data_IF_462789392529
#
_entry.id   IF_462789392529
#
_cell.length_a   1.000
_cell.length_b   1.000
_cell.length_c   1.000
_cell.angle_alpha   90.00
_cell.angle_beta   90.00
_cell.angle_gamma   90.00
#
_symmetry.space_group_name_H-M   'P 1'
#
loop_
_entity.id
_entity.type
_entity.pdbx_description
1 polymer ?
#
# COMPACT_ATOMS: atom_id res chain seq x y z
N UNK A 1 27.55 5.70 18.81
CA UNK A 1 26.89 6.45 18.81
C UNK A 1 25.61 6.04 17.66
N UNK A 2 24.55 6.01 18.08
CA UNK A 2 22.94 5.90 17.44
C UNK A 2 22.85 7.22 17.07
N UNK A 3 23.27 7.72 15.61
CA UNK A 3 22.62 8.68 15.00
C UNK A 3 21.42 8.22 14.80
N UNK A 4 20.40 9.30 14.78
CA UNK A 4 18.42 9.32 14.86
C UNK A 4 19.07 9.53 13.49
N UNK A 5 18.79 8.97 12.70
CA UNK A 5 19.49 9.01 11.21
C UNK A 5 17.52 9.72 11.46
N UNK A 6 17.16 10.91 11.12
CA UNK A 6 16.44 11.38 10.69
C UNK A 6 15.15 11.25 10.09
N UNK A 7 13.93 11.34 9.83
CA UNK A 7 12.90 10.87 8.40
C UNK A 7 13.04 11.51 7.28
N UNK A 8 13.69 12.73 7.49
CA UNK A 8 13.81 13.92 6.26
C UNK A 8 15.25 13.27 5.80
N UNK A 9 16.32 12.98 6.35
CA UNK A 9 17.44 12.28 5.62
C UNK A 9 17.14 10.69 4.89
N UNK A 10 16.49 10.10 5.46
CA UNK A 10 16.02 8.86 5.15
C UNK A 10 15.63 8.97 3.51
N UNK A 11 14.10 10.15 3.71
CA UNK A 11 13.32 10.42 2.68
C UNK A 11 14.41 11.12 1.43
N UNK A 12 15.23 11.42 1.45
CA UNK A 12 16.15 12.22 0.32
C UNK A 12 17.01 11.10 -0.29
N UNK A 13 17.41 10.22 0.82
CA UNK A 13 18.29 8.82 0.31
C UNK A 13 17.17 8.35 -0.71
N UNK A 14 16.21 7.94 0.03
CA UNK A 14 14.98 7.33 -1.21
C UNK A 14 14.79 7.62 -2.33
N UNK A 15 14.20 8.62 -2.37
CA UNK A 15 13.66 9.72 -2.95
C UNK A 15 15.16 9.21 -4.57
N UNK A 16 16.40 9.69 -4.05
CA UNK A 16 17.64 9.74 -4.81
C UNK A 16 17.70 8.48 -5.57
N UNK A 17 17.17 6.97 -4.37
CA UNK A 17 17.27 5.39 -4.67
C UNK A 17 16.69 5.51 -5.93
N UNK A 18 15.23 5.87 -5.87
CA UNK A 18 14.46 5.83 -7.01
C UNK A 18 14.32 6.72 -8.15
N UNK A 19 16.09 7.18 -8.59
CA UNK A 19 16.13 8.12 -9.24
C UNK A 19 15.92 9.33 -9.51
N UNK A 20 15.89 10.43 -8.01
CA UNK A 20 15.32 11.37 -8.02
C UNK A 20 14.02 11.95 -8.24
N UNK A 21 13.82 13.27 -7.80
CA UNK A 21 12.23 13.79 -7.95
C UNK A 21 11.68 13.89 -8.73
N UNK A 22 12.45 14.07 -9.87
CA UNK A 22 11.72 14.04 -11.05
C UNK A 22 11.40 12.41 -11.69
N UNK A 23 11.72 11.56 -11.03
CA UNK A 23 11.17 10.21 -11.51
C UNK A 23 10.42 9.56 -11.03
N UNK A 24 10.06 9.80 -9.46
CA UNK A 24 8.67 9.31 -8.74
C UNK A 24 7.80 10.70 -9.25
N UNK A 25 6.41 9.47 -9.47
CA UNK A 25 5.65 10.30 -10.31
C UNK A 25 4.11 10.42 -9.30
N UNK A 26 4.55 9.01 -8.24
CA UNK A 26 3.06 9.37 -7.21
C UNK A 26 3.62 8.36 -5.99
N UNK A 27 3.38 8.35 -4.88
CA UNK A 27 3.65 8.34 -3.99
C UNK A 27 2.39 7.92 -2.70
N UNK A 28 2.13 6.31 -2.42
CA UNK A 28 0.93 6.03 -2.33
C UNK A 28 1.14 5.23 -0.98
N UNK A 29 0.58 5.92 0.67
CA UNK A 29 0.74 5.15 1.50
C UNK A 29 -0.07 3.86 1.84
N UNK A 30 0.76 2.79 2.15
CA UNK A 30 0.17 1.58 3.00
C UNK A 30 0.94 1.41 4.51
N UNK A 31 0.32 0.39 4.90
CA UNK A 31 0.10 0.33 5.98
C UNK A 31 1.50 0.00 7.08
N UNK A 32 2.04 -0.69 5.92
CA UNK A 32 3.86 -0.75 6.36
C UNK A 32 4.89 -0.66 5.00
N UNK A 33 4.38 -0.08 3.91
CA UNK A 33 4.82 -0.14 2.48
C UNK A 33 4.89 1.25 2.12
N UNK A 34 5.66 1.34 1.56
CA UNK A 34 5.36 3.05 0.61
C UNK A 34 5.21 2.31 -0.80
N UNK A 35 4.59 2.56 -1.86
CA UNK A 35 4.38 2.36 -3.39
C UNK A 35 4.62 3.70 -3.90
N UNK A 36 5.24 3.42 -4.67
CA UNK A 36 5.98 4.56 -5.25
C UNK A 36 5.50 4.38 -6.96
N UNK A 37 5.07 4.99 -7.78
CA UNK A 37 4.80 5.03 -9.26
C UNK A 37 6.49 5.61 -9.67
N UNK A 38 6.97 5.18 -10.57
CA UNK A 38 8.05 5.81 -10.77
C UNK A 38 8.01 5.78 -12.80
N UNK A 39 8.30 6.91 -13.01
CA UNK A 39 8.29 7.24 -14.84
C UNK A 39 9.68 6.26 -15.54
N UNK A 40 10.17 6.07 -14.87
CA UNK A 40 11.45 5.20 -15.26
C UNK A 40 12.39 4.14 -14.91
N UNK A 41 11.79 2.83 -14.35
CA UNK A 41 12.19 1.91 -13.61
C UNK A 41 14.11 1.78 -14.23
N UNK A 42 14.64 1.96 -14.97
CA UNK A 42 15.92 2.01 -15.47
C UNK A 42 16.98 2.94 -14.33
N UNK A 43 16.06 4.04 -13.62
CA UNK A 43 16.86 4.63 -12.68
C UNK A 43 16.63 4.69 -11.21
N UNK A 44 15.91 3.53 -10.97
CA UNK A 44 15.59 3.01 -9.78
C UNK A 44 16.68 1.99 -9.48
N UNK A 45 17.17 2.09 -8.08
CA UNK A 45 18.32 1.38 -7.81
C UNK A 45 18.65 0.27 -7.18
N UNK A 46 19.21 -0.96 -7.07
CA UNK A 46 18.47 -2.30 -6.86
C UNK A 46 18.56 -2.15 -5.39
N UNK A 47 17.64 -3.53 -5.03
CA UNK A 47 17.14 -4.09 -3.74
C UNK A 47 17.87 -3.46 -2.79
N UNK A 48 19.49 -3.84 -2.59
CA UNK A 48 20.56 -4.04 -2.16
C UNK A 48 20.50 -2.85 -1.62
N UNK A 49 20.62 -1.51 -2.59
CA UNK A 49 20.76 -0.34 -2.01
C UNK A 49 19.39 0.45 -1.04
N UNK A 50 18.28 -0.24 -1.49
CA UNK A 50 16.94 0.25 -0.33
C UNK A 50 16.96 -0.64 0.88
N UNK A 51 17.51 -2.04 0.86
CA UNK A 51 17.99 -2.43 2.55
C UNK A 51 19.17 -2.09 3.25
N UNK A 52 20.21 -1.18 2.51
CA UNK A 52 20.76 -0.70 3.26
C UNK A 52 20.63 0.59 3.79
N UNK A 53 19.62 1.33 2.88
CA UNK A 53 19.05 2.61 3.47
C UNK A 53 17.86 2.31 4.62
N UNK A 54 17.67 1.06 5.24
CA UNK A 54 16.78 0.54 6.34
C UNK A 54 15.60 0.17 5.73
N UNK A 55 15.60 -0.14 4.64
CA UNK A 55 14.08 -0.67 4.20
C UNK A 55 13.93 -2.50 4.65
N UNK A 56 12.75 -3.19 4.90
CA UNK A 56 13.09 -4.54 5.00
C UNK A 56 12.93 -5.68 4.24
N UNK A 57 12.45 -4.97 2.88
CA UNK A 57 12.39 -5.97 2.21
C UNK A 57 12.25 -4.38 0.65
N UNK A 58 12.52 -4.82 -0.83
CA UNK A 58 12.19 -3.94 -1.75
C UNK A 58 12.09 -5.16 -2.96
N UNK A 59 10.22 -4.62 -3.45
CA UNK A 59 10.14 -4.98 -4.91
C UNK A 59 9.89 -4.21 -5.73
N UNK A 60 10.21 -4.46 -7.20
CA UNK A 60 9.94 -3.74 -8.04
C UNK A 60 9.08 -4.31 -9.53
N UNK A 61 8.27 -3.91 -9.82
CA UNK A 61 7.15 -4.70 -11.32
C UNK A 61 6.85 -3.32 -12.10
N UNK A 62 7.68 -3.50 -13.11
CA UNK A 62 7.73 -2.43 -14.05
C UNK A 62 8.06 -1.08 -13.28
N UNK A 63 7.01 -0.19 -13.40
CA UNK A 63 6.88 1.32 -12.71
C UNK A 63 6.30 1.45 -11.58
N UNK A 64 5.70 0.54 -11.15
CA UNK A 64 5.47 0.42 -9.09
C UNK A 64 6.85 -0.68 -8.51
N UNK A 65 7.10 0.19 -7.57
CA UNK A 65 8.09 -0.03 -6.68
C UNK A 65 7.35 0.31 -4.97
N UNK A 66 7.71 -0.94 -4.92
CA UNK A 66 7.69 -0.99 -3.15
C UNK A 66 8.71 -1.59 -2.10
N UNK A 67 8.10 -0.31 -1.38
CA UNK A 67 9.48 -0.40 -0.32
C UNK A 67 9.03 -1.00 1.23
N UNK A 68 9.25 -1.75 1.32
CA UNK A 68 8.61 -2.49 3.18
C UNK A 68 10.15 -2.06 4.10
N UNK A 69 8.67 -1.43 5.10
CA UNK A 69 9.24 -0.21 5.80
C UNK A 69 9.38 -0.39 7.78
N UNK A 70 8.06 -1.08 7.98
CA UNK A 70 7.36 -1.18 9.48
C UNK A 70 6.56 -0.41 9.34
N UNK A 71 6.23 0.20 10.31
CA UNK A 71 5.50 1.01 11.26
C UNK A 71 5.71 2.60 11.01
N UNK A 72 6.80 2.30 10.65
CA UNK A 72 7.85 4.12 10.65
C UNK A 72 7.31 4.75 9.30
N UNK A 73 6.68 4.07 8.48
CA UNK A 73 6.03 4.10 7.28
C UNK A 73 5.38 5.59 6.69
N UNK A 74 4.79 5.87 7.70
CA UNK A 74 3.79 7.06 7.92
C UNK A 74 4.80 8.53 7.77
N UNK A 75 5.68 8.37 8.71
CA UNK A 75 6.39 9.67 9.60
C UNK A 75 7.82 9.73 7.84
N UNK A 76 8.02 8.16 7.52
CA UNK A 76 9.07 9.07 6.26
C UNK A 76 8.76 9.12 4.82
N UNK A 77 6.96 8.80 4.48
CA UNK A 77 5.92 8.99 3.44
C UNK A 77 5.77 10.54 3.92
N UNK A 78 5.92 11.01 4.78
CA UNK A 78 5.12 12.77 4.87
C UNK A 78 6.73 13.59 4.74
N UNK A 79 7.67 12.70 5.18
CA UNK A 79 8.97 13.59 4.54
C UNK A 79 9.48 13.49 3.34
N UNK A 80 8.98 12.31 2.50
CA UNK A 80 9.38 12.33 1.17
C UNK A 80 8.48 13.07 0.71
N UNK A 81 7.29 13.12 0.66
CA UNK A 81 6.03 13.98 0.09
C UNK A 81 6.49 15.38 0.06
N UNK A 82 6.83 16.18 1.97
CA UNK A 82 7.34 17.47 1.34
C UNK A 82 8.50 17.81 1.06
N UNK A 83 8.86 16.63 0.34
CA UNK A 83 10.18 17.01 -0.35
C UNK A 83 9.84 16.83 -1.80
N UNK A 84 8.98 16.41 -1.89
CA UNK A 84 8.65 15.82 -3.44
C UNK A 84 7.62 16.99 -3.75
N UNK A 85 7.52 17.80 -3.24
CA UNK A 85 6.59 18.94 -2.84
C UNK A 85 4.59 18.32 -3.11
N UNK A 86 4.58 16.87 -3.44
CA UNK A 86 3.38 16.67 -3.33
C UNK A 86 2.75 17.36 -2.34
N UNK A 87 1.20 17.85 -3.19
CA UNK A 87 0.60 18.53 -1.93
C UNK A 87 -0.29 16.99 -1.39
N UNK A 88 -0.71 17.58 -0.34
CA UNK A 88 -1.69 16.04 0.71
C UNK A 88 -2.63 15.78 -0.56
N UNK A 89 -2.88 14.71 -1.26
CA UNK A 89 -3.77 14.08 -1.66
C UNK A 89 -4.11 13.02 -0.89
N UNK A 90 -3.90 13.06 0.57
CA UNK A 90 -4.21 12.96 1.15
C UNK A 90 -5.83 13.78 2.24
N UNK A 91 -6.65 14.02 1.44
CA UNK A 91 -7.99 14.40 2.09
C UNK A 91 -8.25 12.74 1.92
N UNK A 92 -8.49 11.89 2.83
CA UNK A 92 -9.41 10.41 3.09
C UNK A 92 -10.48 10.95 3.50
N UNK A 93 -11.06 12.53 2.93
CA UNK A 93 -11.97 12.80 3.95
C UNK A 93 -13.17 13.04 2.33
N UNK A 94 -12.67 12.78 1.38
CA UNK A 94 -13.76 12.91 0.10
C UNK A 94 -14.50 11.67 0.13
N UNK A 95 -14.59 10.85 0.93
CA UNK A 95 -15.25 9.18 0.64
C UNK A 95 -16.63 9.35 1.52
N UNK A 96 -16.77 10.25 2.64
CA UNK A 96 -17.90 10.26 3.64
C UNK A 96 -17.73 9.05 4.49
N UNK A 97 -16.38 8.78 4.88
CA UNK A 97 -16.55 6.65 4.82
C UNK A 97 -16.99 6.79 6.34
N UNK A 98 -18.05 5.96 6.41
CA UNK A 98 -18.45 5.20 7.40
C UNK A 98 -17.10 3.80 8.17
N UNK A 99 -17.03 3.71 9.35
CA UNK A 99 -16.11 2.93 9.89
C UNK A 99 -16.05 1.69 9.09
N UNK A 100 -17.01 1.06 8.39
CA UNK A 100 -16.49 0.22 7.37
C UNK A 100 -15.43 0.35 5.97
N UNK A 101 -15.88 1.65 5.90
CA UNK A 101 -15.29 2.24 4.87
C UNK A 101 -13.47 2.50 5.16
N UNK A 102 -13.55 3.16 6.13
CA UNK A 102 -12.39 3.25 6.22
C UNK A 102 -11.01 1.52 6.50
N UNK A 103 -11.65 0.77 7.08
CA UNK A 103 -11.16 -0.37 7.32
C UNK A 103 -10.79 -1.10 5.80
N UNK A 104 -12.10 -0.53 4.96
CA UNK A 104 -12.10 -1.33 3.45
C UNK A 104 -11.18 -0.64 2.56
N UNK A 105 -10.99 0.43 2.58
CA UNK A 105 -9.85 1.34 2.12
C UNK A 105 -8.09 0.73 2.83
N UNK A 106 -7.85 0.61 4.30
CA UNK A 106 -6.82 0.12 4.65
C UNK A 106 -6.98 -1.25 4.00
N UNK A 107 -7.82 -2.06 3.88
CA UNK A 107 -7.93 -3.70 3.03
C UNK A 107 -7.39 -3.35 1.82
N UNK A 108 -8.13 -2.71 0.72
CA UNK A 108 -7.92 -2.79 -0.36
C UNK A 108 -6.45 -2.38 -0.86
N UNK A 109 -5.80 -1.42 0.21
CA UNK A 109 -4.56 -0.94 0.19
C UNK A 109 -3.39 -2.05 0.20
N UNK A 110 -3.87 -2.79 1.47
CA UNK A 110 -3.03 -4.29 1.89
C UNK A 110 -3.28 -5.22 0.85
N UNK A 111 -4.22 -5.32 -0.16
CA UNK A 111 -4.46 -6.31 -0.81
C UNK A 111 -3.76 -6.25 -2.21
N UNK A 112 -3.15 -4.60 -2.46
CA UNK A 112 -2.77 -4.40 -3.55
C UNK A 112 -2.83 -3.75 -4.55
N UNK A 113 -3.78 -2.63 -3.86
CA UNK A 113 -4.63 -1.54 -5.25
C UNK A 113 -5.16 -2.55 -5.99
N UNK A 114 -6.26 -1.62 -7.19
CA UNK A 114 -6.91 -2.47 -8.07
C UNK A 114 -6.63 -3.23 -9.14
N UNK A 115 -5.18 -2.94 -9.19
CA UNK A 115 -4.79 -3.73 -10.47
C UNK A 115 -4.41 -5.11 -10.15
N UNK A 116 -4.22 -5.49 -8.81
CA UNK A 116 -3.57 -6.50 -7.77
C UNK A 116 -5.06 -7.44 -7.63
N UNK A 117 -6.53 -6.80 -7.54
CA UNK A 117 -7.59 -7.49 -7.14
C UNK A 117 -8.60 -7.93 -8.27
N UNK A 118 -8.90 -9.44 -8.54
CA UNK A 118 -9.42 -9.69 -9.86
C UNK A 118 -10.72 -9.44 -8.87
N UNK A 119 -11.07 -9.91 -8.19
CA UNK A 119 -12.78 -10.09 -7.41
C UNK A 119 -12.85 -10.77 -6.09
N UNK A 120 -13.78 -9.66 -5.82
CA UNK A 120 -14.34 -9.73 -4.22
C UNK A 120 -15.25 -10.22 -3.92
N UNK A 121 -15.53 -11.42 -3.07
CA UNK A 121 -17.10 -12.30 -2.84
C UNK A 121 -16.67 -12.28 -0.92
N UNK A 122 -18.49 -12.58 -0.61
CA UNK A 122 -18.22 -12.19 0.64
C UNK A 122 -18.85 -14.38 0.84
N UNK A 123 -17.95 -14.87 2.18
CA UNK A 123 -18.33 -16.26 1.87
C UNK A 123 -18.69 -16.29 4.05
N UNK A 124 -19.86 -16.03 4.54
CA UNK A 124 -19.93 -15.90 5.69
C UNK A 124 -19.57 -14.45 6.32
N UNK A 125 -18.71 -14.41 7.60
CA UNK A 125 -18.04 -13.60 8.00
C UNK A 125 -17.03 -13.71 7.45
N UNK A 126 -16.41 -14.10 6.39
CA UNK A 126 -15.29 -13.78 5.64
C UNK A 126 -15.53 -13.04 4.29
N UNK A 127 -14.78 -12.19 4.25
CA UNK A 127 -14.44 -11.31 3.32
C UNK A 127 -13.13 -12.11 2.25
N UNK A 128 -13.56 -13.01 1.14
CA UNK A 128 -12.56 -13.68 -0.14
C UNK A 128 -12.09 -12.41 -1.52
N UNK A 129 -11.26 -12.32 -1.63
CA UNK A 129 -10.70 -11.74 -2.49
C UNK A 129 -9.51 -12.58 -3.36
N UNK A 130 -10.04 -12.78 -4.59
CA UNK A 130 -8.90 -13.29 -5.52
C UNK A 130 -7.72 -12.26 -6.05
N UNK A 131 -6.92 -12.39 -5.99
CA UNK A 131 -5.53 -11.44 -6.16
C UNK A 131 -4.73 -12.32 -7.60
N UNK A 132 -4.05 -10.84 -8.24
CA UNK A 132 -3.47 -11.55 -9.77
C UNK A 132 -2.74 -12.15 -9.16
N UNK A 133 -1.42 -11.35 -8.00
CA UNK A 133 -0.23 -11.79 -7.42
C UNK A 133 -0.39 -12.28 -6.29
N UNK A 134 -0.08 -12.82 -5.53
CA UNK A 134 -0.09 -12.76 -4.01
C UNK A 134 0.91 -12.18 -3.42
N UNK A 135 2.19 -11.83 -4.01
CA UNK A 135 3.29 -11.10 -3.14
C UNK A 135 2.99 -9.58 -2.82
N UNK A 136 1.98 -9.49 -3.81
CA UNK A 136 1.38 -7.55 -3.51
C UNK A 136 0.45 -7.76 -2.24
N UNK A 137 0.50 -8.54 -1.64
CA UNK A 137 -0.62 -8.28 -0.99
C UNK A 137 0.34 -8.11 0.40
N UNK A 138 0.20 -7.48 1.60
CA UNK A 138 0.84 -7.28 2.96
C UNK A 138 0.70 -8.61 3.45
N UNK A 139 1.88 -8.55 4.28
CA UNK A 139 2.13 -9.71 5.23
C UNK A 139 1.16 -9.91 6.32
N UNK A 140 0.45 -11.19 6.58
CA UNK A 140 -0.24 -11.21 7.58
C UNK A 140 -0.41 -10.63 8.85
N UNK A 141 1.10 -10.63 9.47
CA UNK A 141 1.26 -10.00 10.40
C UNK A 141 0.79 -8.71 10.97
N UNK A 142 1.47 -8.34 9.50
CA UNK A 142 1.43 -6.51 9.11
C UNK A 142 -0.17 -6.07 9.04
N UNK A 143 -1.09 -7.02 8.50
CA UNK A 143 -2.89 -7.04 8.43
C UNK A 143 -3.06 -6.89 10.11
N UNK A 144 -2.45 -7.95 10.65
CA UNK A 144 -3.40 -7.86 11.89
C UNK A 144 -2.78 -6.87 12.89
N UNK A 145 -1.90 -6.49 12.56
CA UNK A 145 -1.19 -4.90 13.60
C UNK A 145 -2.17 -3.87 13.05
N UNK A 146 -2.53 -3.93 12.00
CA UNK A 146 -3.51 -2.83 11.43
C UNK A 146 -4.87 -1.98 12.49
N UNK A 147 -5.16 -3.14 13.21
CA UNK A 147 -6.29 -3.22 14.29
C UNK A 147 -7.65 -2.71 13.62
N UNK A 148 -7.62 -3.00 12.09
CA UNK A 148 -8.94 -2.83 11.44
C UNK A 148 -10.08 -3.82 11.63
N UNK A 149 -9.70 -4.74 12.88
CA UNK A 149 -11.05 -5.84 13.06
C UNK A 149 -10.61 -6.81 12.45
N UNK A 150 -9.48 -7.16 12.09
CA UNK A 150 -9.03 -9.15 11.38
C UNK A 150 -8.42 -9.55 12.55
N UNK A 151 -9.70 -10.94 12.23
CA UNK A 151 -9.74 -11.97 13.18
C UNK A 151 -8.45 -13.06 12.79
N UNK A 152 -8.92 -13.20 11.89
CA UNK A 152 -8.06 -14.47 10.84
C UNK A 152 -8.04 -13.84 9.77
N UNK A 153 -6.60 -14.86 8.72
CA UNK A 153 -6.27 -14.22 7.58
C UNK A 153 -5.92 -15.83 6.79
N UNK A 154 -6.28 -15.86 6.07
CA UNK A 154 -5.79 -17.26 5.30
C UNK A 154 -5.07 -17.15 3.73
N UNK A 155 -4.36 -17.71 3.06
CA UNK A 155 -4.14 -17.50 1.68
C UNK A 155 -3.86 -18.81 1.20
N UNK A 156 -4.82 -19.09 0.37
CA UNK A 156 -4.42 -19.94 -0.27
C UNK A 156 -3.82 -20.18 -1.88
N UNK A 157 -2.65 -19.83 -2.86
CA UNK A 157 -2.20 -19.24 -3.96
C UNK A 157 -2.59 -17.65 -3.95
N UNK A 158 -3.21 -18.11 -4.98
CA UNK A 158 -4.25 -16.50 -5.39
C UNK A 158 -5.53 -16.08 -4.35
N UNK A 159 -5.95 -16.81 -4.03
CA UNK A 159 -6.77 -16.19 -3.13
C UNK A 159 -6.61 -16.11 -1.66
N UNK A 160 -7.18 -14.91 -0.80
CA UNK A 160 -6.91 -14.15 0.15
C UNK A 160 -8.24 -14.15 1.12
N UNK A 161 -8.57 -14.91 2.11
CA UNK A 161 -9.79 -15.11 2.70
C UNK A 161 -9.48 -14.34 4.78
N UNK A 162 -9.78 -13.12 4.53
CA UNK A 162 -9.90 -12.58 5.79
C UNK A 162 -11.17 -11.99 6.06
N UNK A 163 -11.64 -13.46 7.61
CA UNK A 163 -11.94 -13.08 8.55
C UNK A 163 -12.51 -11.95 9.15
N UNK A 164 -13.65 -11.11 9.59
CA UNK A 164 -13.80 -10.21 10.46
C UNK A 164 -15.05 -9.96 10.60
N UNK A 165 -15.27 -8.97 11.58
CA UNK A 165 -16.38 -8.65 11.94
C UNK A 165 -17.23 -7.50 10.83
N UNK A 166 -18.31 -7.60 10.57
CA UNK A 166 -19.21 -6.59 9.39
C UNK A 166 -18.35 -6.59 7.58
N UNK A 167 -17.94 -8.02 7.86
CA UNK A 167 -17.47 -8.28 6.35
C UNK A 167 -18.28 -8.42 4.91
N UNK A 168 -19.34 -8.59 5.35
CA UNK A 168 -20.32 -8.04 4.49
C UNK A 168 -19.95 -6.59 3.85
N UNK A 169 -20.51 -5.31 4.66
CA UNK A 169 -20.32 -4.00 4.95
C UNK A 169 -19.29 -3.59 4.18
N UNK A 170 -17.88 -4.27 5.01
CA UNK A 170 -16.77 -4.07 4.16
C UNK A 170 -16.25 -4.57 2.92
N UNK A 171 -16.63 -5.50 1.99
CA UNK A 171 -16.64 -5.99 0.71
C UNK A 171 -17.79 -5.34 0.28
N UNK A 172 -18.69 -4.66 0.46
CA UNK A 172 -19.56 -3.78 -0.32
C UNK A 172 -18.71 -2.70 -0.54
N UNK A 173 -18.01 -1.93 0.18
CA UNK A 173 -17.11 -0.38 0.22
C UNK A 173 -15.82 -0.88 -0.84
N UNK A 174 -15.44 -2.34 -0.57
CA UNK A 174 -14.18 -2.51 -1.32
C UNK A 174 -14.57 -2.72 -2.59
N UNK A 175 -16.04 -3.65 -2.68
CA UNK A 175 -16.49 -3.44 -4.43
C UNK A 175 -16.45 -2.02 -4.99
N UNK A 176 -17.06 -1.55 -4.40
CA UNK A 176 -17.41 0.23 -4.78
C UNK A 176 -16.14 0.86 -5.52
N UNK A 177 -15.14 0.50 -4.36
CA UNK A 177 -13.91 0.99 -4.59
C UNK A 177 -13.70 1.10 -5.81
N UNK A 178 -13.25 -0.79 -6.31
CA UNK A 178 -12.73 -1.19 -7.03
C UNK A 178 -13.66 -0.76 -8.31
N UNK A 179 -14.73 -0.28 -8.60
CA UNK A 179 -15.68 0.10 -9.50
C UNK A 179 -15.43 1.86 -10.07
N UNK A 180 -15.13 2.10 -9.11
CA UNK A 180 -14.43 3.48 -9.18
C UNK A 180 -13.16 3.80 -9.96
N UNK A 181 -12.20 2.75 -9.53
CA UNK A 181 -11.08 2.87 -10.17
C UNK A 181 -10.81 1.95 -11.52
N UNK A 182 -11.76 1.46 -11.82
CA UNK A 182 -11.98 1.10 -13.10
C UNK A 182 -12.82 1.81 -14.28
N UNK A 183 -13.61 2.66 -13.59
CA UNK A 183 -14.23 3.73 -14.52
C UNK A 183 -12.98 5.14 -14.94
N UNK A 184 -12.57 5.24 -13.54
CA UNK A 184 -11.02 6.37 -14.30
C UNK A 184 -10.22 6.19 -14.90
N UNK A 185 -10.10 4.49 -15.48
CA UNK A 185 -9.07 4.30 -16.61
C UNK A 185 -9.84 3.87 -17.88
N UNK A 186 -10.85 4.30 -17.94
CA UNK A 186 -11.45 4.19 -19.52
C UNK A 186 -12.26 5.16 -20.16
N UNK A 187 -11.49 6.64 -19.67
CA UNK A 187 -11.75 7.69 -19.93
C UNK A 187 -10.34 8.39 -20.41
#
# INVERSE_FOLDING_TARGET
MTVRYEFRDMAADYINALGGKANVGSLVNCATRIRAVVKDPGKVKESDNFKQLGAIDFKRHHNLVQIVIGLDVQQLLEAMRNQLNFTNASSLDEYGLTADGERARILFECLGLPDNIQRITVGGTAIVVQVADPEWVDPYDVILQLNIGVKYLTKQGHQVRITMNHATGIARELNHMLKQTQKQTKE
#
